data_IF_097079320160
#
_entry.id   IF_097079320160
#
_cell.length_a   1.000
_cell.length_b   1.000
_cell.length_c   1.000
_cell.angle_alpha   90.00
_cell.angle_beta   90.00
_cell.angle_gamma   90.00
#
_symmetry.space_group_name_H-M   'P 1'
#
loop_
_entity.id
_entity.type
_entity.pdbx_description
1 polymer ?
#
# COMPACT_ATOMS: atom_id res chain seq x y z
N UNK A 1 15.41 6.74 -4.16
CA UNK A 1 14.83 7.10 -2.79
C UNK A 1 13.32 6.52 -3.10
N UNK A 2 13.25 5.98 -1.67
CA UNK A 2 12.17 4.79 -1.40
C UNK A 2 11.00 5.27 -1.20
N UNK A 3 9.82 4.88 -1.80
CA UNK A 3 8.16 5.12 -1.06
C UNK A 3 7.24 4.89 -0.39
N UNK A 4 7.43 5.52 0.70
CA UNK A 4 6.68 4.71 1.88
C UNK A 4 5.25 5.38 2.11
N UNK A 5 4.37 3.99 2.30
CA UNK A 5 3.05 4.57 2.09
C UNK A 5 2.22 4.48 3.44
N UNK A 6 1.21 5.34 3.72
CA UNK A 6 0.41 5.60 4.78
C UNK A 6 -0.64 5.26 4.24
N UNK A 7 -1.65 4.33 4.49
CA UNK A 7 -3.18 4.23 4.16
C UNK A 7 -4.03 4.39 4.73
N UNK A 8 -5.06 5.48 4.09
CA UNK A 8 -6.10 6.72 4.35
C UNK A 8 -7.11 5.98 4.01
N UNK A 9 -8.17 5.98 4.94
CA UNK A 9 -9.31 5.20 4.65
C UNK A 9 -10.29 6.22 4.11
N UNK A 10 -11.09 6.08 2.98
CA UNK A 10 -11.67 7.04 2.02
C UNK A 10 -13.75 6.67 2.00
N UNK A 11 -14.04 7.91 3.34
CA UNK A 11 -15.57 7.60 3.40
C UNK A 11 -15.43 8.90 2.71
N UNK A 12 -16.31 8.61 1.47
CA UNK A 12 -17.46 9.59 0.66
C UNK A 12 -18.60 9.55 0.60
N UNK A 13 -20.03 9.50 1.03
CA UNK A 13 -20.94 10.19 0.55
C UNK A 13 -21.58 8.95 -0.71
N UNK A 14 -23.06 7.73 0.62
CA UNK A 14 -23.68 7.62 -0.27
C UNK A 14 -25.17 8.34 -0.16
N UNK A 15 -25.77 8.65 -1.44
CA UNK A 15 -26.87 8.87 -1.73
C UNK A 15 -28.08 7.91 -2.72
N UNK A 16 -28.85 7.36 -2.41
CA UNK A 16 -30.54 6.72 -2.82
C UNK A 16 -30.15 5.64 -3.80
N UNK A 17 -30.54 4.31 -3.14
CA UNK A 17 -31.43 3.41 -3.17
C UNK A 17 -31.28 2.86 -2.63
N UNK A 18 -32.33 2.54 -1.73
CA UNK A 18 -32.66 1.13 -0.48
C UNK A 18 -33.45 -0.25 -1.72
N UNK A 19 -32.50 -0.71 -2.36
CA UNK A 19 -33.14 -2.11 -2.43
C UNK A 19 -32.38 -2.94 -2.68
N UNK A 20 -31.17 -2.84 -2.80
CA UNK A 20 -29.86 -3.78 -3.11
C UNK A 20 -28.68 -3.81 -1.86
N UNK A 21 -29.02 -3.28 -1.02
CA UNK A 21 -27.69 -3.48 0.52
C UNK A 21 -27.24 -4.64 0.77
N UNK A 22 -27.88 -5.68 0.49
CA UNK A 22 -27.93 -7.24 1.03
C UNK A 22 -26.52 -7.76 0.67
N UNK A 23 -26.95 -7.71 -0.34
CA UNK A 23 -25.12 -7.94 -1.69
C UNK A 23 -24.37 -7.13 -1.65
N UNK A 24 -24.86 -6.28 -1.33
CA UNK A 24 -23.73 -4.87 -1.63
C UNK A 24 -22.86 -5.35 0.61
N UNK A 25 -23.71 -5.68 1.23
CA UNK A 25 -22.94 -5.77 2.73
C UNK A 25 -21.58 -7.19 2.64
N UNK A 26 -22.80 -8.01 1.77
CA UNK A 26 -21.88 -9.37 1.91
C UNK A 26 -20.73 -9.08 0.88
N UNK A 27 -20.75 -8.35 -0.34
CA UNK A 27 -19.82 -8.30 -0.90
C UNK A 27 -17.94 -6.95 -0.13
N UNK A 28 -19.19 -6.17 1.11
CA UNK A 28 -18.08 -5.51 1.42
C UNK A 28 -17.15 -5.93 2.71
N UNK A 29 -18.13 -7.43 3.24
CA UNK A 29 -17.66 -8.37 4.07
C UNK A 29 -16.57 -9.49 3.43
N UNK A 30 -16.68 -9.85 2.37
CA UNK A 30 -16.00 -10.18 1.68
C UNK A 30 -14.46 -9.61 0.89
N UNK A 31 -14.67 -8.60 0.83
CA UNK A 31 -13.72 -7.85 0.41
C UNK A 31 -12.72 -7.58 1.41
N UNK A 32 -13.09 -7.22 2.90
CA UNK A 32 -12.60 -7.00 4.14
C UNK A 32 -12.13 -8.20 4.25
N UNK A 33 -12.57 -9.37 4.02
CA UNK A 33 -11.67 -10.43 4.67
C UNK A 33 -10.78 -11.56 3.70
N UNK A 34 -10.88 -10.78 2.11
CA UNK A 34 -10.16 -11.14 1.02
C UNK A 34 -8.81 -11.34 1.47
N UNK A 35 -8.50 -12.82 1.91
CA UNK A 35 -6.95 -12.97 1.96
C UNK A 35 -6.53 -12.76 1.22
N UNK A 36 -4.92 -12.07 0.78
CA UNK A 36 -3.99 -12.31 -0.04
C UNK A 36 -3.92 -13.96 -0.45
N UNK A 37 -3.85 -14.29 -1.71
CA UNK A 37 -3.69 -15.36 -2.10
C UNK A 37 -2.66 -15.99 -3.37
N UNK A 38 -1.60 -16.67 -3.01
CA UNK A 38 -0.45 -16.45 -3.90
C UNK A 38 -1.31 -16.96 -5.47
N UNK A 39 -0.46 -16.63 -6.06
CA UNK A 39 -1.21 -16.99 -7.82
C UNK A 39 -2.43 -16.17 -8.11
N UNK A 40 -2.83 -15.13 -7.14
CA UNK A 40 -4.46 -14.29 -7.52
C UNK A 40 -4.11 -12.99 -7.54
N UNK A 41 -4.96 -12.41 -7.96
CA UNK A 41 -4.61 -11.21 -8.72
C UNK A 41 -4.55 -10.58 -6.67
N UNK A 42 -3.40 -9.31 -7.08
CA UNK A 42 -3.16 -8.99 -5.56
C UNK A 42 -4.75 -7.95 -5.21
N UNK A 43 -4.44 -7.99 -3.72
CA UNK A 43 -5.82 -6.99 -3.47
C UNK A 43 -5.29 -5.58 -3.93
N UNK A 44 -6.43 -4.82 -4.68
CA UNK A 44 -6.62 -3.33 -4.84
C UNK A 44 -5.64 -2.47 -3.64
N UNK A 45 -5.37 -1.44 -3.31
CA UNK A 45 -4.52 -0.75 -2.85
C UNK A 45 -4.40 0.63 -3.06
N UNK A 46 -4.68 1.80 -2.17
CA UNK A 46 -4.99 3.20 -2.40
C UNK A 46 -4.30 3.91 -1.33
N UNK A 47 -3.46 4.90 -1.50
CA UNK A 47 -3.27 5.52 -0.21
C UNK A 47 -2.09 7.26 -0.40
N UNK A 48 -1.93 7.31 0.79
CA UNK A 48 -0.83 8.42 0.66
C UNK A 48 0.25 7.96 0.63
N UNK A 49 2.16 8.08 0.19
CA UNK A 49 2.92 8.12 0.58
C UNK A 49 3.84 9.52 0.75
N UNK A 50 4.73 9.00 1.08
CA UNK A 50 6.33 9.60 1.40
C UNK A 50 7.25 9.48 -0.08
N UNK A 51 7.38 10.07 -1.55
CA UNK A 51 8.30 9.90 -2.61
C UNK A 51 8.93 11.59 -2.67
N UNK A 52 10.57 11.03 -2.51
CA UNK A 52 11.52 12.54 -3.31
C UNK A 52 10.91 13.50 -1.38
N UNK A 53 10.67 12.99 -0.71
CA UNK A 53 10.14 13.70 0.57
C UNK A 53 8.87 14.74 0.25
N UNK A 54 8.08 13.98 -0.78
CA UNK A 54 6.80 14.62 -0.74
C UNK A 54 5.75 14.00 -0.48
N UNK A 55 4.68 14.27 0.16
CA UNK A 55 3.34 13.47 0.09
C UNK A 55 2.62 13.55 -0.96
N UNK A 56 2.63 11.95 -1.56
CA UNK A 56 1.59 12.05 -3.16
C UNK A 56 0.81 10.83 -2.72
N UNK A 57 -0.41 10.79 -3.41
CA UNK A 57 -1.01 9.50 -3.85
C UNK A 57 -0.83 8.59 -4.43
N UNK A 58 -0.49 7.20 -3.85
CA UNK A 58 -0.15 5.78 -4.87
C UNK A 58 -1.06 5.01 -4.68
N UNK A 59 -1.35 4.29 -5.69
CA UNK A 59 -2.23 3.21 -6.01
C UNK A 59 -1.64 1.86 -6.44
N UNK A 60 -1.79 0.72 -6.70
CA UNK A 60 -1.55 -0.46 -6.98
C UNK A 60 -1.47 -0.35 -8.62
N UNK A 61 -2.22 0.65 -8.87
CA UNK A 61 -2.27 0.78 -10.34
C UNK A 61 -1.05 1.59 -11.15
N UNK A 62 -0.75 2.32 -10.11
CA UNK A 62 0.10 3.13 -10.49
C UNK A 62 1.49 2.46 -11.23
N UNK A 63 1.58 0.99 -10.95
CA UNK A 63 2.85 -0.01 -11.12
C UNK A 63 2.89 -0.76 -12.27
N UNK A 64 1.62 -0.51 -12.63
CA UNK A 64 1.02 -1.84 -13.80
C UNK A 64 2.33 -1.59 -15.01
N UNK A 65 2.66 -3.11 -15.34
CA UNK A 65 3.37 -3.44 -16.02
C UNK A 65 4.77 -3.87 -15.50
N UNK A 66 4.99 -3.65 -13.85
CA UNK A 66 6.13 -3.69 -13.13
C UNK A 66 6.20 -4.85 -12.05
N UNK A 67 7.35 -5.20 -11.91
CA UNK A 67 6.85 -6.18 -10.66
C UNK A 67 7.05 -5.20 -9.45
N UNK A 68 6.14 -5.79 -8.58
CA UNK A 68 6.23 -4.50 -6.87
C UNK A 68 6.52 -5.69 -5.57
N UNK A 69 7.42 -5.13 -5.17
CA UNK A 69 7.58 -5.65 -3.54
C UNK A 69 6.91 -5.02 -2.86
N UNK A 70 5.75 -5.18 -2.03
CA UNK A 70 4.99 -4.34 -0.56
C UNK A 70 5.78 -5.04 0.15
N UNK A 71 6.18 -4.08 1.37
CA UNK A 71 7.00 -4.82 2.68
C UNK A 71 6.40 -4.12 3.49
N UNK A 72 5.91 -4.81 4.45
CA UNK A 72 5.43 -4.32 5.62
C UNK A 72 6.18 -4.25 6.72
N UNK A 73 6.15 -3.16 7.54
CA UNK A 73 6.88 -3.20 8.54
C UNK A 73 6.16 -2.24 10.08
N UNK A 74 6.50 -2.99 11.27
CA UNK A 74 5.25 -2.87 13.02
C UNK A 74 5.23 -0.94 12.39
N UNK A 75 6.09 -0.54 12.93
CA UNK A 75 6.09 0.81 13.10
C UNK A 75 6.99 1.77 12.79
N UNK A 76 6.98 3.08 12.84
CA UNK A 76 8.07 4.21 12.79
C UNK A 76 8.69 4.42 14.04
N UNK A 77 9.73 4.40 14.09
CA UNK A 77 10.82 5.04 15.44
C UNK A 77 10.91 4.28 16.52
N UNK A 78 11.12 3.07 16.23
CA UNK A 78 11.67 2.05 17.23
C UNK A 78 12.72 1.53 18.19
N UNK A 79 13.05 1.06 18.85
CA UNK A 79 14.53 0.55 19.42
C UNK A 79 15.28 -0.44 18.24
N UNK A 80 14.34 -0.63 17.38
CA UNK A 80 14.93 -1.91 16.50
C UNK A 80 15.75 -1.25 15.41
N UNK A 81 16.99 -1.96 15.04
CA UNK A 81 17.76 -0.54 14.40
C UNK A 81 16.98 -0.62 13.03
N UNK A 82 16.68 0.24 11.29
CA UNK A 82 15.64 -0.07 10.99
C UNK A 82 16.41 -0.74 9.43
N UNK A 83 17.49 -1.40 9.63
CA UNK A 83 18.27 -2.35 8.94
C UNK A 83 17.98 -2.65 7.68
N UNK A 84 16.50 -3.49 7.89
CA UNK A 84 15.78 -4.38 6.70
C UNK A 84 15.28 -3.45 5.54
N UNK A 85 14.58 -1.72 6.06
CA UNK A 85 14.35 -0.48 5.43
C UNK A 85 15.09 -0.01 4.41
N UNK A 86 16.22 -0.11 5.39
CA UNK A 86 17.34 0.68 4.53
C UNK A 86 17.73 0.03 3.42
N UNK A 87 18.55 -1.36 3.68
CA UNK A 87 19.30 -2.27 2.99
C UNK A 87 18.40 -2.37 1.52
N UNK A 88 16.96 -2.10 1.72
CA UNK A 88 15.78 -2.12 0.38
C UNK A 88 16.09 -0.88 -0.19
N UNK A 89 16.70 0.30 0.62
CA UNK A 89 16.25 1.39 -0.14
C UNK A 89 17.65 1.83 -0.95
N UNK A 90 18.65 0.77 -0.28
CA UNK A 90 19.97 0.78 -0.96
C UNK A 90 20.20 0.65 -2.26
N UNK A 91 19.12 -0.89 -2.17
CA UNK A 91 19.47 -1.79 -3.21
C UNK A 91 18.62 -0.88 -4.45
N UNK A 92 18.10 -0.34 -4.37
CA UNK A 92 16.43 0.41 -5.31
C UNK A 92 17.29 0.24 -6.64
N UNK A 93 18.36 0.84 -6.76
CA UNK A 93 19.03 0.47 -8.41
C UNK A 93 19.23 -1.10 -8.91
N UNK A 94 19.48 -1.75 -8.19
CA UNK A 94 19.46 -3.44 -8.26
C UNK A 94 18.01 -3.47 -8.91
N UNK A 95 16.69 -3.04 -8.07
CA UNK A 95 14.64 -3.60 -8.50
C UNK A 95 15.05 -2.70 -9.56
N UNK A 96 15.63 -1.60 -10.00
CA UNK A 96 14.86 -1.02 -11.07
C UNK A 96 15.59 -1.35 -12.32
N UNK A 97 16.53 -1.98 -12.57
CA UNK A 97 17.76 -2.87 -13.21
C UNK A 97 16.70 -4.27 -14.05
N UNK A 98 16.07 -4.66 -12.95
CA UNK A 98 14.70 -5.49 -12.71
C UNK A 98 13.52 -5.00 -13.60
N UNK A 99 13.32 -3.95 -13.26
CA UNK A 99 12.12 -3.44 -13.88
C UNK A 99 10.75 -3.65 -12.57
N UNK A 100 11.27 -3.42 -11.34
CA UNK A 100 10.68 -3.50 -10.28
C UNK A 100 10.59 -2.52 -9.13
N UNK A 101 9.78 -2.39 -8.55
CA UNK A 101 9.46 -1.49 -7.75
C UNK A 101 9.59 -1.75 -6.06
N UNK A 102 9.74 -1.28 -5.07
CA UNK A 102 9.97 -1.08 -3.61
C UNK A 102 8.87 -0.19 -3.09
N UNK A 103 7.93 -0.80 -2.29
CA UNK A 103 6.80 0.07 -1.52
C UNK A 103 7.25 -0.48 0.07
N UNK A 104 7.14 0.37 0.94
CA UNK A 104 7.01 -0.10 2.30
C UNK A 104 5.78 0.50 2.87
N UNK A 105 4.94 0.11 3.86
CA UNK A 105 4.42 -0.03 4.25
C UNK A 105 3.85 -0.09 5.97
N UNK A 106 3.67 0.64 6.06
CA UNK A 106 3.49 0.70 7.93
C UNK A 106 1.50 1.30 8.21
N UNK A 107 1.59 1.09 9.48
CA UNK A 107 0.24 1.67 10.06
C UNK A 107 0.27 3.17 10.55
N UNK A 108 1.50 3.77 10.24
CA UNK A 108 1.85 5.00 11.12
C UNK A 108 1.16 6.47 9.96
N UNK A 109 1.08 7.84 9.95
CA UNK A 109 0.66 8.60 9.35
C UNK A 109 2.01 8.88 8.36
N UNK A 110 1.68 9.50 7.20
CA UNK A 110 2.67 10.01 6.50
C UNK A 110 3.45 10.72 6.74
N UNK A 111 3.12 12.14 8.07
CA UNK A 111 3.90 12.87 8.67
C UNK A 111 5.02 12.38 9.57
N UNK A 112 5.18 10.98 9.55
CA UNK A 112 6.01 10.52 10.74
C UNK A 112 7.04 9.82 9.44
N UNK A 113 7.21 10.01 8.26
CA UNK A 113 8.28 9.39 7.29
C UNK A 113 9.17 10.00 6.92
#
# INVERSE_FOLDING_TARGET
>A
MFRRMAVTSLQKGLSRRAFCNTLRLLNLDYQAYKTATVREAAPEWAGKAVVNGKIQDISLNDYKGKYVVLLFYPMDFTFVCPTEITAFSDAQAEFDKINTQVVAVSCDSQYSH
#
